data_IF_186141783861
#
_entry.id   IF_186141783861
#
_cell.length_a   1.000
_cell.length_b   1.000
_cell.length_c   1.000
_cell.angle_alpha   90.00
_cell.angle_beta   90.00
_cell.angle_gamma   90.00
#
_symmetry.space_group_name_H-M   'P 1'
#
loop_
_entity.id
_entity.type
_entity.pdbx_description
1 polymer ?
#
# COMPACT_ATOMS: atom_id res chain seq x y z
N UNK A 1 14.42 -10.54 18.11
CA UNK A 1 14.51 -10.56 16.85
C UNK A 1 15.12 -11.40 16.22
N UNK A 2 14.31 -12.50 14.98
CA UNK A 2 14.99 -13.16 14.60
C UNK A 2 16.28 -13.21 13.61
N UNK A 3 16.65 -13.74 13.51
CA UNK A 3 17.78 -13.98 13.33
C UNK A 3 18.52 -13.61 11.83
N UNK A 4 17.28 -13.62 10.85
CA UNK A 4 17.17 -13.12 9.61
C UNK A 4 17.03 -11.43 9.83
N UNK A 5 16.25 -11.12 10.85
CA UNK A 5 15.81 -9.80 10.76
C UNK A 5 16.88 -8.79 11.24
N UNK A 6 17.66 -9.10 12.02
CA UNK A 6 19.05 -8.93 12.15
C UNK A 6 20.02 -8.91 11.16
N UNK A 7 19.93 -9.56 10.40
CA UNK A 7 20.91 -9.68 9.16
C UNK A 7 20.33 -8.84 7.83
N UNK A 8 19.16 -9.09 7.37
CA UNK A 8 18.29 -8.36 6.84
C UNK A 8 17.20 -7.39 7.07
N UNK A 9 17.09 -6.29 7.65
CA UNK A 9 16.66 -5.69 8.32
C UNK A 9 15.35 -5.25 7.24
N UNK A 10 15.56 -5.03 6.49
CA UNK A 10 14.53 -4.16 5.04
C UNK A 10 13.27 -5.38 4.94
N UNK A 11 13.68 -7.00 5.19
CA UNK A 11 12.35 -7.55 5.05
C UNK A 11 11.13 -8.07 5.90
N UNK A 12 11.34 -6.96 7.43
CA UNK A 12 10.45 -6.01 8.27
C UNK A 12 9.74 -5.29 7.41
N UNK A 13 10.35 -4.40 7.01
CA UNK A 13 8.86 -3.37 6.27
C UNK A 13 8.50 -4.01 5.09
N UNK A 14 9.28 -4.83 4.33
CA UNK A 14 8.43 -5.37 3.26
C UNK A 14 7.62 -6.35 3.41
N UNK A 15 7.56 -7.01 4.33
CA UNK A 15 6.53 -8.25 4.86
C UNK A 15 5.35 -7.18 5.46
N UNK A 16 5.68 -6.40 5.93
CA UNK A 16 5.10 -5.88 6.83
C UNK A 16 3.65 -4.97 5.84
N UNK A 17 4.23 -4.07 4.67
CA UNK A 17 3.75 -3.56 4.02
C UNK A 17 2.53 -5.00 3.30
N UNK A 18 2.96 -6.02 3.03
CA UNK A 18 2.33 -6.75 2.60
C UNK A 18 1.04 -7.55 3.02
N UNK A 19 1.33 -7.68 4.40
CA UNK A 19 0.53 -7.51 5.30
C UNK A 19 -0.52 -7.28 5.37
N UNK A 20 -0.46 -5.55 4.99
CA UNK A 20 -0.86 -4.31 5.35
C UNK A 20 -2.22 -4.29 4.19
N UNK A 21 -1.78 -4.89 2.66
CA UNK A 21 -1.95 -4.92 1.50
C UNK A 21 -3.26 -6.20 1.75
N UNK A 22 -3.32 -7.66 2.62
CA UNK A 22 -3.80 -8.55 2.08
C UNK A 22 -5.07 -7.99 3.17
N UNK A 23 -4.73 -6.96 4.39
CA UNK A 23 -5.91 -6.66 5.78
C UNK A 23 -6.74 -5.91 4.96
N UNK A 24 -6.35 -4.94 3.95
CA UNK A 24 -6.80 -4.20 3.01
C UNK A 24 -8.42 -4.54 1.74
N UNK A 25 -7.41 -5.90 1.42
CA UNK A 25 -8.27 -6.83 0.86
C UNK A 25 -9.39 -7.50 1.35
N UNK A 26 -8.97 -8.17 2.35
CA UNK A 26 -9.89 -8.70 3.65
C UNK A 26 -10.90 -7.27 3.91
N UNK A 27 -10.44 -6.43 4.30
CA UNK A 27 -11.43 -5.11 4.79
C UNK A 27 -12.57 -4.38 3.29
N UNK A 28 -11.71 -4.89 2.07
CA UNK A 28 -12.74 -5.00 0.71
C UNK A 28 -13.35 -5.81 0.77
N UNK A 29 -13.33 -7.71 0.91
CA UNK A 29 -14.08 -8.17 0.62
C UNK A 29 -15.92 -7.98 1.85
N UNK A 30 -15.08 -7.73 2.96
CA UNK A 30 -15.91 -8.12 4.13
C UNK A 30 -16.98 -6.64 3.96
N UNK A 31 -16.54 -5.48 2.99
CA UNK A 31 -17.75 -4.58 2.98
C UNK A 31 -18.29 -4.65 1.62
N UNK A 32 -17.62 -4.78 0.68
CA UNK A 32 -18.11 -5.05 -0.53
C UNK A 32 -19.13 -6.31 -0.77
N UNK A 33 -18.83 -7.76 -0.35
CA UNK A 33 -19.13 -8.47 -1.03
C UNK A 33 -20.77 -8.74 -0.32
N UNK A 34 -21.00 -8.34 0.65
CA UNK A 34 -22.31 -8.48 1.55
C UNK A 34 -23.51 -7.19 0.32
N UNK A 35 -22.80 -6.19 0.10
CA UNK A 35 -23.05 -5.48 -0.62
C UNK A 35 -23.69 -5.26 -2.04
N UNK A 36 -22.85 -6.23 -2.63
CA UNK A 36 -23.30 -6.68 -4.11
C UNK A 36 -24.59 -7.12 -3.88
N UNK A 37 -24.67 -7.89 -2.96
CA UNK A 37 -26.12 -8.64 -2.69
C UNK A 37 -27.01 -7.92 -2.48
N UNK A 38 -26.93 -7.34 -1.47
CA UNK A 38 -27.85 -6.12 -0.87
C UNK A 38 -28.33 -5.14 -2.12
N UNK A 39 -27.77 -5.22 -3.06
CA UNK A 39 -27.78 -3.45 -3.83
C UNK A 39 -28.06 -4.43 -5.30
N UNK A 40 -28.28 -5.81 -5.31
CA UNK A 40 -28.89 -6.79 -6.37
C UNK A 40 -27.84 -6.27 -7.87
N UNK A 41 -26.34 -6.22 -7.64
CA UNK A 41 -25.90 -5.89 -8.38
C UNK A 41 -25.69 -7.05 -9.20
N UNK A 42 -25.69 -6.74 -10.68
CA UNK A 42 -25.37 -8.15 -12.19
C UNK A 42 -23.89 -8.24 -12.21
N UNK A 43 -23.51 -9.01 -12.25
CA UNK A 43 -21.88 -9.52 -12.85
C UNK A 43 -21.83 -9.27 -14.73
N UNK A 44 -22.68 -8.79 -14.81
CA UNK A 44 -22.76 -8.18 -16.86
C UNK A 44 -21.74 -7.45 -16.79
N UNK A 45 -20.39 -8.07 -17.34
CA UNK A 45 -19.01 -7.01 -17.92
C UNK A 45 -19.71 -5.39 -18.34
N UNK A 46 -20.73 -5.58 -19.17
CA UNK A 46 -21.13 -3.97 -19.94
C UNK A 46 -21.85 -3.35 -18.43
N UNK A 47 -22.20 -3.50 -17.59
CA UNK A 47 -23.13 -3.21 -16.64
C UNK A 47 -23.22 -2.81 -15.31
N UNK A 48 -21.81 -3.73 -14.92
CA UNK A 48 -21.27 -3.80 -13.36
C UNK A 48 -20.54 -2.40 -13.23
N UNK A 49 -19.57 -2.47 -13.64
CA UNK A 49 -18.76 -0.98 -13.46
C UNK A 49 -20.07 0.69 -13.19
N UNK A 50 -20.92 0.88 -14.02
CA UNK A 50 -21.95 1.74 -14.01
C UNK A 50 -23.05 1.34 -12.71
N UNK A 51 -23.19 0.16 -12.26
CA UNK A 51 -24.14 -0.78 -11.24
C UNK A 51 -23.55 0.14 -9.97
N UNK A 52 -22.20 -0.33 -9.99
CA UNK A 52 -21.40 -0.45 -8.73
C UNK A 52 -21.92 1.54 -8.16
N UNK A 53 -21.14 1.73 -9.50
CA UNK A 53 -21.32 3.75 -8.68
C UNK A 53 -22.44 4.15 -8.41
N UNK A 54 -23.72 3.86 -9.15
CA UNK A 54 -24.99 4.00 -9.25
C UNK A 54 -25.37 3.97 -7.57
N UNK A 55 -25.30 2.09 -7.27
CA UNK A 55 -26.15 1.86 -6.32
C UNK A 55 -25.51 1.64 -4.94
N UNK A 56 -23.84 1.48 -5.18
CA UNK A 56 -23.43 0.88 -3.95
C UNK A 56 -22.64 2.63 -3.32
N UNK A 57 -23.08 2.48 -1.89
CA UNK A 57 -22.63 4.17 -1.20
C UNK A 57 -21.06 3.99 -1.78
N UNK A 58 -20.71 5.03 -1.01
CA UNK A 58 -19.25 5.59 -1.86
C UNK A 58 -18.25 4.31 -0.71
N UNK A 59 -18.46 4.54 0.58
CA UNK A 59 -17.73 3.67 2.06
C UNK A 59 -17.27 2.21 1.68
N UNK A 60 -18.51 1.62 0.55
CA UNK A 60 -18.40 0.12 0.18
C UNK A 60 -16.97 0.17 -0.69
N UNK A 61 -16.90 1.46 -1.64
CA UNK A 61 -15.95 1.26 -3.11
C UNK A 61 -14.81 1.47 -2.38
N UNK A 62 -14.53 2.12 -1.29
CA UNK A 62 -13.34 3.08 -0.69
C UNK A 62 -11.97 2.08 -0.40
N UNK A 63 -12.63 0.79 0.08
CA UNK A 63 -11.07 -0.26 0.76
C UNK A 63 -10.91 -0.83 -1.09
N UNK A 64 -11.53 -0.91 -1.49
CA UNK A 64 -11.19 -1.19 -3.25
C UNK A 64 -10.38 -0.17 -4.35
N UNK A 65 -11.14 1.41 -3.89
CA UNK A 65 -10.26 2.09 -4.37
C UNK A 65 -8.91 2.16 -3.96
N UNK A 66 -8.26 2.12 -2.80
CA UNK A 66 -7.00 1.44 -1.49
C UNK A 66 -6.44 0.81 -2.25
N UNK A 67 -7.32 -1.01 -1.82
CA UNK A 67 -6.34 -1.70 -2.55
C UNK A 67 -5.70 -1.62 -3.98
N UNK A 68 -6.28 -1.09 -4.86
CA UNK A 68 -5.89 -1.02 -6.11
C UNK A 68 -4.50 -0.09 -5.69
N UNK A 69 -4.69 1.03 -4.83
CA UNK A 69 -3.72 1.88 -4.95
C UNK A 69 -2.35 1.29 -4.29
N UNK A 70 -2.85 0.55 -3.59
CA UNK A 70 -1.29 -0.61 -2.86
C UNK A 70 -0.58 -1.46 -3.36
N UNK A 71 -1.15 -1.49 -4.57
CA UNK A 71 -1.14 -2.20 -5.80
C UNK A 71 -0.06 -1.64 -6.94
N UNK A 72 -0.38 0.02 -7.27
CA UNK A 72 0.67 0.47 -8.03
C UNK A 72 2.04 1.58 -7.35
N UNK A 73 2.09 2.03 -6.50
CA UNK A 73 3.25 2.61 -6.15
C UNK A 73 3.50 1.81 -5.26
N UNK A 74 3.50 0.75 -4.56
CA UNK A 74 4.18 -0.02 -3.41
C UNK A 74 5.37 -0.91 -4.08
N UNK A 75 4.29 -1.73 -5.27
CA UNK A 75 5.07 -2.59 -6.35
C UNK A 75 6.79 -1.77 -6.35
N UNK A 76 6.39 -0.47 -6.94
CA UNK A 76 7.90 -0.39 -6.67
C UNK A 76 8.61 -0.24 -5.57
N UNK A 77 8.24 -0.05 -4.42
CA UNK A 77 8.71 -0.26 -3.16
C UNK A 77 9.25 -1.33 -2.44
N UNK A 78 8.45 -2.83 -3.05
CA UNK A 78 9.12 -4.09 -3.13
C UNK A 78 10.43 -4.39 -4.08
N UNK A 79 10.40 -4.01 -5.02
CA UNK A 79 11.82 -3.92 -5.55
C UNK A 79 12.66 -3.56 -5.24
N UNK A 80 12.62 -1.96 -4.72
CA UNK A 80 13.29 -1.08 -4.24
C UNK A 80 14.46 -1.85 -3.05
N UNK A 81 13.16 -2.35 -2.17
CA UNK A 81 13.86 -3.15 -0.91
C UNK A 81 14.41 -4.42 -1.07
N UNK A 82 14.25 -5.39 -2.22
CA UNK A 82 14.62 -6.38 -2.35
C UNK A 82 16.11 -6.15 -2.81
N UNK A 83 15.81 -5.21 -3.85
CA UNK A 83 17.31 -4.66 -4.54
C UNK A 83 18.56 -4.41 -3.44
N UNK A 84 18.17 -3.27 -2.08
CA UNK A 84 19.13 -2.99 -1.16
C UNK A 84 19.26 -4.49 -0.36
N UNK A 85 18.29 -5.21 0.03
CA UNK A 85 18.74 -6.32 0.60
C UNK A 85 19.49 -7.22 0.31
N UNK A 86 19.41 -7.04 -1.00
CA UNK A 86 20.39 -8.33 -2.26
C UNK A 86 21.60 -7.11 -2.08
N UNK A 87 21.99 -6.25 -1.72
CA UNK A 87 23.27 -5.32 -2.05
C UNK A 87 23.51 -5.08 -0.48
N UNK A 88 23.21 -6.07 0.28
CA UNK A 88 23.27 -6.17 1.86
C UNK A 88 23.49 -4.51 2.55
N UNK A 89 22.47 -3.55 2.34
CA UNK A 89 22.03 -2.49 3.09
C UNK A 89 21.55 -3.02 4.38
N UNK A 90 22.05 -2.16 5.67
CA UNK A 90 21.52 -2.23 6.57
C UNK A 90 21.70 -1.42 7.43
N UNK A 91 22.02 -0.64 7.36
CA UNK A 91 21.95 1.10 7.62
C UNK A 91 20.73 1.57 8.42
N UNK A 92 21.13 2.20 9.77
CA UNK A 92 19.78 2.52 10.67
C UNK A 92 18.68 3.52 10.06
N UNK A 93 19.47 4.31 8.69
CA UNK A 93 18.74 5.50 7.71
C UNK A 93 18.29 5.02 7.12
N UNK A 94 18.63 4.00 6.42
CA UNK A 94 17.67 3.48 5.49
C UNK A 94 16.63 2.50 5.87
N UNK A 95 16.92 1.46 6.67
CA UNK A 95 15.86 0.61 7.69
C UNK A 95 14.76 1.83 7.68
N UNK A 96 15.12 2.95 8.65
CA UNK A 96 14.14 4.11 9.23
C UNK A 96 13.46 4.62 8.00
N UNK A 97 14.07 4.86 7.10
CA UNK A 97 13.07 5.66 5.81
C UNK A 97 12.30 4.51 4.92
N UNK A 98 12.35 2.89 4.98
CA UNK A 98 11.71 1.77 4.59
C UNK A 98 10.55 1.89 5.56
N UNK A 99 10.61 1.94 7.07
CA UNK A 99 9.59 1.84 7.93
C UNK A 99 8.84 3.20 7.80
N UNK A 100 9.36 4.58 7.78
CA UNK A 100 8.59 5.77 6.87
C UNK A 100 7.67 5.69 6.12
N UNK A 101 8.09 4.84 4.96
CA UNK A 101 7.26 4.74 4.25
C UNK A 101 6.13 3.65 4.69
N UNK A 102 6.32 2.58 5.33
CA UNK A 102 5.35 2.02 5.63
C UNK A 102 3.91 2.22 6.71
N UNK A 103 4.50 2.90 7.37
CA UNK A 103 3.48 3.59 8.99
C UNK A 103 2.94 5.07 7.44
N UNK A 104 3.45 5.91 6.57
CA UNK A 104 2.78 6.47 6.01
C UNK A 104 1.68 5.89 5.08
N UNK A 105 1.75 4.65 4.50
CA UNK A 105 0.94 3.94 3.44
C UNK A 105 -0.32 3.44 4.71
N UNK A 106 -0.14 3.16 5.74
CA UNK A 106 -1.08 2.34 6.75
C UNK A 106 -1.72 3.80 6.71
N UNK A 107 -1.43 5.06 7.13
CA UNK A 107 -1.94 6.30 7.65
C UNK A 107 -3.24 6.58 6.35
N UNK A 108 -2.42 6.62 5.11
CA UNK A 108 -2.69 6.85 4.14
C UNK A 108 -4.16 5.89 3.48
N UNK A 109 -4.14 4.62 3.83
CA UNK A 109 -5.17 3.62 3.69
C UNK A 109 -6.18 4.07 4.90
N UNK A 110 -5.73 3.97 6.37
CA UNK A 110 -6.96 4.69 6.95
C UNK A 110 -8.04 5.57 6.83
N UNK A 111 -7.07 6.87 6.48
CA UNK A 111 -7.67 8.36 5.82
C UNK A 111 -8.73 7.64 4.82
N UNK A 112 -8.12 6.72 3.74
CA UNK A 112 -8.86 6.22 2.30
C UNK A 112 -10.41 5.58 2.89
N UNK A 113 -10.20 4.49 4.01
CA UNK A 113 -11.08 3.96 3.87
C UNK A 113 -12.47 4.18 4.92
N UNK A 114 -12.32 5.42 5.84
CA UNK A 114 -12.46 5.80 6.48
C UNK A 114 -13.77 7.10 6.24
N UNK A 115 -12.74 8.37 5.94
CA UNK A 115 -13.52 9.18 5.90
C UNK A 115 -12.70 10.24 4.53
N UNK A 116 -12.06 9.37 3.06
CA UNK A 116 -11.87 9.88 2.56
C UNK A 116 -11.50 11.13 1.65
N UNK A 117 -10.93 12.22 2.90
CA UNK A 117 -10.67 13.44 2.82
C UNK A 117 -9.51 13.64 1.67
N UNK A 118 -9.65 13.86 0.15
CA UNK A 118 -8.55 13.80 -0.71
C UNK A 118 -7.77 14.14 -0.56
N UNK A 119 -8.04 15.47 0.13
CA UNK A 119 -6.34 16.57 0.20
C UNK A 119 -5.53 16.15 1.07
N UNK A 120 -5.98 15.10 2.51
CA UNK A 120 -5.45 14.76 3.78
C UNK A 120 -4.49 13.78 2.78
N UNK A 121 -5.27 12.57 2.10
CA UNK A 121 -4.68 11.51 2.01
C UNK A 121 -3.61 11.79 0.82
N UNK A 122 -3.99 12.41 0.21
CA UNK A 122 -2.81 12.89 -0.80
C UNK A 122 -1.53 13.71 -0.54
N UNK A 123 -1.57 14.31 0.65
CA UNK A 123 -0.60 14.58 1.33
C UNK A 123 0.59 13.54 1.86
N UNK A 124 -0.64 12.69 2.57
CA UNK A 124 0.33 11.84 3.04
C UNK A 124 0.89 10.50 1.71
N UNK A 125 0.24 10.73 0.83
CA UNK A 125 0.34 9.82 -0.19
C UNK A 125 2.02 10.71 -1.16
N UNK A 126 2.13 11.76 -1.00
CA UNK A 126 3.12 12.82 -1.50
C UNK A 126 4.26 12.52 -0.65
N UNK A 127 4.20 12.57 0.52
CA UNK A 127 5.25 12.13 1.72
C UNK A 127 5.83 10.74 1.36
N UNK A 128 5.03 9.30 1.48
CA UNK A 128 5.53 8.63 1.29
C UNK A 128 6.55 8.11 -0.24
N UNK A 129 5.44 9.00 -1.38
CA UNK A 129 6.83 8.82 -2.43
C UNK A 129 7.65 9.45 -2.21
N UNK A 130 7.91 10.52 -1.44
CA UNK A 130 9.54 11.21 -0.72
C UNK A 130 10.14 10.06 -0.55
N UNK A 131 9.65 9.20 0.83
CA UNK A 131 10.22 8.10 1.00
C UNK A 131 10.92 7.05 0.40
N UNK A 132 9.97 6.82 -0.61
CA UNK A 132 10.30 5.58 -1.71
C UNK A 132 11.07 6.52 -2.64
N UNK A 133 11.29 7.77 -3.16
CA UNK A 133 12.65 8.47 -3.72
C UNK A 133 13.89 8.53 -2.90
N UNK A 134 13.62 8.88 -1.95
CA UNK A 134 15.14 8.75 -1.14
C UNK A 134 15.46 7.00 -0.89
N UNK A 135 15.00 6.24 -0.53
CA UNK A 135 15.47 4.47 -1.35
C UNK A 135 15.62 4.57 -2.40
N UNK A 136 15.15 4.66 -3.36
CA UNK A 136 15.52 5.02 -5.14
C UNK A 136 16.86 5.23 -4.70
N UNK A 137 16.89 6.65 -4.67
CA UNK A 137 18.59 7.31 -4.75
C UNK A 137 19.40 6.89 -3.78
N UNK A 138 19.33 6.21 -2.48
CA UNK A 138 20.56 4.99 -2.15
C UNK A 138 20.71 3.91 -2.45
N UNK A 139 19.55 3.38 -3.31
CA UNK A 139 20.02 2.34 -4.21
C UNK A 139 20.52 2.59 -5.37
N UNK A 140 20.48 3.59 -6.29
CA UNK A 140 20.83 4.00 -7.43
C UNK A 140 22.48 4.45 -6.84
N UNK A 141 22.69 4.78 -5.89
CA UNK A 141 23.80 5.78 -5.19
C UNK A 141 24.66 4.14 -4.78
N UNK A 142 24.66 3.00 -4.29
CA UNK A 142 25.41 1.75 -3.94
C UNK A 142 25.61 0.73 -5.43
N UNK A 143 24.74 1.39 -6.77
CA UNK A 143 25.05 0.72 -7.60
C UNK A 143 26.36 1.22 -8.66
N UNK A 144 26.51 2.67 -8.27
CA UNK A 144 27.11 3.50 -9.22
C UNK A 144 28.56 4.07 -8.43
N UNK A 145 28.67 3.32 -7.03
CA UNK A 145 30.04 3.91 -6.08
C UNK A 145 30.69 2.59 -5.10
#
# INVERSE_FOLDING_TARGET
MSALLANKPLLGPLVALNAWTLGMEALLYKRRTPALAKYNITFDPETVKKQKAEKLPAFVQWPADNYNNLLEQPTQFYAILLGLTLLGVKDRRTVGLAWAYVGLRFIHSIIHVSTNKVVVRFAVFAASSFALLGLTAETAWKLLV
#
